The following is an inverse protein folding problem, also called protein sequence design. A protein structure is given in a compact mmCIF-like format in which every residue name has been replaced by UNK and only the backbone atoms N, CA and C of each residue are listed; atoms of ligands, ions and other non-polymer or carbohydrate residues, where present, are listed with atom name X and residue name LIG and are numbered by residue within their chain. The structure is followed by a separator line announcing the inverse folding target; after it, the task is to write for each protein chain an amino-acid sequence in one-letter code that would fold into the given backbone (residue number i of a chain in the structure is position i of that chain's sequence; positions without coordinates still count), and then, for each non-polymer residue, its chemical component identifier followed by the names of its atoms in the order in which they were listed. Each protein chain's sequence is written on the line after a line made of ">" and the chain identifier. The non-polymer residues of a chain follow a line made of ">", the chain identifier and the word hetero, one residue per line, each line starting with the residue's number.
data_IF_783150119057
#
_entry.id   IF_783150119057
#
_cell.length_a   1.000
_cell.length_b   1.000
_cell.length_c   1.000
_cell.angle_alpha   90.00
_cell.angle_beta   90.00
_cell.angle_gamma   90.00
#
_symmetry.space_group_name_H-M   'P 1'
#
loop_
_entity.id
_entity.type
_entity.pdbx_description
1 polymer ?
#
# COMPACT_ATOMS: atom_id res chain seq x y z
N UNK A 1 6.86 6.18 13.23
CA UNK A 1 8.25 5.18 12.27
C UNK A 1 7.30 4.12 11.62
N UNK A 2 8.19 4.60 10.28
CA UNK A 2 8.09 3.99 8.78
C UNK A 2 8.03 2.45 9.16
N UNK A 3 7.26 2.06 8.66
CA UNK A 3 7.20 0.26 8.38
C UNK A 3 7.81 -0.30 6.78
N UNK A 4 6.76 0.10 6.03
CA UNK A 4 7.10 -0.10 4.80
C UNK A 4 6.58 1.12 3.68
N UNK A 5 7.07 0.58 2.75
CA UNK A 5 6.16 1.48 1.30
C UNK A 5 6.18 1.06 0.21
N UNK A 6 5.22 0.97 -0.85
CA UNK A 6 4.68 -0.07 -1.79
C UNK A 6 3.92 1.09 -2.61
N UNK A 7 4.76 0.58 -3.66
CA UNK A 7 3.82 1.74 -5.17
C UNK A 7 3.35 0.87 -6.28
N UNK A 8 2.58 0.54 -6.41
CA UNK A 8 1.95 -0.40 -7.36
C UNK A 8 0.94 0.68 -8.27
N UNK A 9 0.66 -0.30 -9.25
CA UNK A 9 -0.36 0.16 -10.31
C UNK A 9 -1.59 0.18 -10.25
N UNK A 10 -2.20 0.67 -10.91
CA UNK A 10 -3.94 0.55 -10.45
C UNK A 10 -4.49 -0.72 -11.40
N UNK A 11 -3.91 -1.58 -11.73
CA UNK A 11 -3.93 -3.35 -12.33
C UNK A 11 -3.40 -4.04 -10.65
N UNK A 12 -2.91 -3.35 -10.26
CA UNK A 12 -2.38 -4.27 -8.56
C UNK A 12 -0.96 -4.48 -8.90
N UNK A 13 -0.40 -4.22 -10.26
CA UNK A 13 1.32 -4.80 -10.17
C UNK A 13 2.16 -3.44 -9.29
N UNK A 14 2.91 -4.34 -8.57
CA UNK A 14 3.97 -4.17 -7.86
C UNK A 14 5.00 -3.46 -8.45
N UNK A 15 5.74 -1.82 -8.03
CA UNK A 15 6.67 -1.46 -8.99
C UNK A 15 7.47 -1.12 -7.87
N UNK A 16 7.42 -1.02 -6.59
CA UNK A 16 8.00 -0.89 -5.62
C UNK A 16 7.85 -1.23 -4.39
N UNK A 17 8.60 -2.13 -3.65
CA UNK A 17 8.99 -2.62 -2.07
C UNK A 17 9.84 -1.81 -1.39
N UNK A 18 9.74 -1.36 -0.39
CA UNK A 18 10.67 -1.26 0.64
C UNK A 18 10.67 -1.41 1.89
N UNK A 19 11.27 -2.01 2.65
CA UNK A 19 10.69 -2.85 4.29
C UNK A 19 11.88 -2.26 5.16
N UNK A 20 11.06 -1.39 5.92
CA UNK A 20 12.45 -0.58 6.98
C UNK A 20 12.49 -1.56 8.40
N UNK A 21 11.45 -3.18 8.20
CA UNK A 21 11.31 -3.77 9.70
C UNK A 21 11.94 -5.11 9.04
N UNK A 22 12.47 -6.15 9.83
CA UNK A 22 12.48 -7.19 9.26
C UNK A 22 11.66 -8.16 9.41
N UNK A 23 10.45 -8.43 8.52
CA UNK A 23 9.84 -9.40 8.19
C UNK A 23 9.87 -10.75 6.96
N UNK A 24 9.58 -11.57 7.24
CA UNK A 24 9.14 -13.01 6.07
C UNK A 24 8.48 -12.44 5.04
N UNK A 25 9.46 -13.37 3.70
CA UNK A 25 8.79 -12.78 2.87
C UNK A 25 7.02 -13.23 3.01
N UNK A 26 7.14 -14.47 3.62
CA UNK A 26 5.21 -14.96 4.09
C UNK A 26 4.46 -13.93 4.09
N UNK A 27 4.76 -13.07 4.92
CA UNK A 27 4.30 -11.70 5.73
C UNK A 27 4.36 -10.63 4.71
N UNK A 28 5.48 -9.89 3.99
CA UNK A 28 5.77 -9.35 2.91
C UNK A 28 4.50 -9.21 2.10
N UNK A 29 4.36 -10.45 1.04
CA UNK A 29 3.28 -11.10 0.48
C UNK A 29 2.31 -10.88 0.69
N UNK A 30 1.77 -11.06 2.21
CA UNK A 30 0.27 -11.33 2.56
C UNK A 30 0.27 -9.72 2.80
N UNK A 31 0.52 -8.82 3.16
CA UNK A 31 0.68 -7.61 4.10
C UNK A 31 0.82 -7.08 2.20
N UNK A 32 1.56 -7.02 1.31
CA UNK A 32 1.25 -6.39 -0.33
C UNK A 32 0.09 -6.61 -0.48
N UNK A 33 -0.92 -8.18 -0.62
CA UNK A 33 -1.81 -8.47 -1.31
C UNK A 33 -2.74 -7.36 -0.67
N UNK A 34 -3.11 -7.81 0.66
CA UNK A 34 -4.15 -6.63 0.97
C UNK A 34 -4.02 -5.47 1.09
N UNK A 35 -3.08 -5.01 0.99
CA UNK A 35 -2.83 -3.40 1.03
C UNK A 35 -3.53 -3.20 -0.39
N UNK A 36 -2.89 -3.46 -1.41
CA UNK A 36 -2.81 -3.14 -2.37
C UNK A 36 -4.79 -3.64 -2.99
N UNK A 37 -5.18 -4.73 -2.63
CA UNK A 37 -6.66 -4.78 -2.91
C UNK A 37 -7.51 -3.82 -2.08
N UNK A 38 -6.85 -3.77 -1.07
CA UNK A 38 -8.10 -3.13 0.24
C UNK A 38 -7.78 -1.28 -0.81
N UNK A 39 -6.30 -0.52 -1.00
CA UNK A 39 -6.64 0.79 -1.34
C UNK A 39 -7.36 0.77 -2.47
N UNK A 40 -7.18 -0.18 -3.92
CA UNK A 40 -7.41 -0.20 -5.08
C UNK A 40 -8.96 -0.30 -5.18
N UNK A 41 -9.67 -1.03 -3.44
CA UNK A 41 -11.37 -0.72 -4.09
C UNK A 41 -12.00 0.75 -3.33
N UNK A 42 -11.14 1.41 -2.95
CA UNK A 42 -11.30 2.75 -2.36
C UNK A 42 -11.73 3.86 -3.29
N UNK A 43 -13.05 4.40 -2.46
CA UNK A 43 -13.42 5.82 -3.62
C UNK A 43 -12.61 6.82 -3.91
N UNK A 44 -12.55 7.84 -4.86
CA UNK A 44 -11.93 8.90 -5.22
C UNK A 44 -11.61 10.05 -3.91
N UNK A 45 -12.98 9.91 -3.38
CA UNK A 45 -13.34 10.80 -2.44
C UNK A 45 -13.60 10.65 -0.87
N UNK A 46 -12.99 9.49 -0.65
CA UNK A 46 -12.24 9.13 0.71
C UNK A 46 -10.95 9.93 1.01
N UNK A 47 -10.56 10.07 2.41
CA UNK A 47 -9.38 10.65 2.35
C UNK A 47 -7.85 9.33 2.46
N UNK A 48 -6.87 10.16 2.50
CA UNK A 48 -5.93 9.72 2.27
C UNK A 48 -5.03 8.92 3.64
N UNK A 49 -6.09 8.70 4.38
CA UNK A 49 -5.57 7.46 5.64
C UNK A 49 -6.72 6.72 5.64
N UNK A 50 -6.21 5.07 6.43
CA UNK A 50 -6.13 3.75 6.45
C UNK A 50 -6.05 3.37 8.07
N UNK A 51 -6.62 2.87 8.43
CA UNK A 51 -6.21 2.32 9.68
C UNK A 51 -6.28 0.87 9.18
N UNK A 52 -5.24 -0.19 9.27
CA UNK A 52 -4.68 -1.41 8.98
C UNK A 52 -4.51 -2.38 10.10
N UNK A 53 -4.82 -2.92 10.49
CA UNK A 53 -4.51 -3.67 11.96
C UNK A 53 -3.90 -2.38 12.73
N UNK A 54 -2.62 -2.31 13.82
CA UNK A 54 -2.14 -1.58 14.51
C UNK A 54 -1.41 -0.13 13.59
N UNK A 55 -1.78 -0.81 12.56
CA UNK A 55 -0.75 0.64 11.74
C UNK A 55 -1.71 1.33 10.92
N UNK A 56 -1.13 2.71 10.72
CA UNK A 56 -1.76 3.87 9.72
C UNK A 56 -1.19 3.92 8.62
N UNK A 57 -1.98 3.51 7.37
CA UNK A 57 -1.28 3.68 6.19
C UNK A 57 -1.69 4.68 5.69
N UNK A 58 -0.52 5.32 4.87
CA UNK A 58 -0.97 6.49 4.48
C UNK A 58 -0.68 6.49 2.78
N UNK A 59 -2.13 7.02 1.98
CA UNK A 59 -1.59 6.70 0.29
C UNK A 59 -1.97 7.77 0.19
N UNK A 60 -1.69 8.00 -1.58
CA UNK A 60 -2.11 9.12 -2.81
C UNK A 60 -2.26 8.31 -4.27
N UNK A 61 -3.36 8.57 -4.88
CA UNK A 61 -3.01 8.13 -5.76
C UNK A 61 -2.78 9.23 -6.92
N UNK A 62 -1.11 9.20 -7.46
CA UNK A 62 -0.53 10.20 -8.52
C UNK A 62 -1.32 9.41 -9.43
N UNK A 63 -1.89 10.17 -10.73
CA UNK A 63 -1.90 9.90 -11.96
C UNK A 63 -1.21 10.81 -12.36
N UNK A 64 0.20 10.54 -13.38
CA UNK A 64 0.91 10.97 -13.91
C UNK A 64 -0.44 11.15 -15.20
N UNK A 65 -0.29 13.01 -15.46
CA UNK A 65 -1.22 13.10 -16.33
C UNK A 65 -0.46 13.08 -18.29
N UNK A 66 0.49 12.32 -18.37
CA UNK A 66 0.57 12.11 -19.75
C UNK A 66 -0.03 11.08 -20.27
#
# INVERSE_FOLDING_TARGET
>A
QMQFMLLFSRQGKLRLQKWYVPLSDKEKKKITRELVQTVLARKPKMCSFLEWRDLKIVYKRCSSPL
#
